data_IF_115293199061
#
_entry.id   IF_115293199061
#
_cell.length_a   1.000
_cell.length_b   1.000
_cell.length_c   1.000
_cell.angle_alpha   90.00
_cell.angle_beta   90.00
_cell.angle_gamma   90.00
#
_symmetry.space_group_name_H-M   'P 1'
#
loop_
_entity.id
_entity.type
_entity.pdbx_description
1 polymer ?
#
# COMPACT_ATOMS: atom_id res chain seq x y z
N UNK A 1 51.62 -18.34 -22.59
CA UNK A 1 49.95 -18.90 -22.55
C UNK A 1 48.87 -18.75 -21.78
N UNK A 2 48.01 -17.57 -22.31
CA UNK A 2 47.05 -17.16 -21.18
C UNK A 2 45.93 -17.28 -22.04
N UNK A 3 44.90 -18.08 -22.40
CA UNK A 3 43.63 -18.29 -22.87
C UNK A 3 42.44 -17.20 -22.54
N UNK A 4 42.08 -16.04 -23.78
CA UNK A 4 41.42 -15.13 -23.33
C UNK A 4 40.21 -16.41 -24.08
N UNK A 5 39.37 -16.36 -22.60
CA UNK A 5 37.72 -17.40 -23.29
C UNK A 5 36.59 -15.61 -23.73
N UNK A 6 36.40 -16.15 -25.12
CA UNK A 6 35.18 -15.23 -26.06
C UNK A 6 34.23 -15.98 -25.29
N UNK A 7 33.31 -15.64 -24.95
CA UNK A 7 32.21 -16.25 -24.56
C UNK A 7 31.22 -15.55 -25.62
N UNK A 8 30.64 -15.96 -26.39
CA UNK A 8 29.90 -15.21 -27.57
C UNK A 8 28.82 -15.28 -26.84
N UNK A 9 28.33 -13.82 -27.42
CA UNK A 9 26.37 -13.35 -27.10
C UNK A 9 25.85 -13.79 -28.15
N UNK A 10 24.67 -14.90 -28.40
CA UNK A 10 24.05 -14.80 -29.33
C UNK A 10 22.56 -13.54 -29.02
N UNK A 11 23.00 -12.50 -30.06
CA UNK A 11 21.81 -11.82 -30.26
C UNK A 11 20.95 -12.22 -30.94
N UNK A 12 19.38 -12.29 -30.19
CA UNK A 12 18.70 -12.55 -30.91
C UNK A 12 17.56 -10.83 -30.87
N UNK A 13 17.37 -10.74 -32.38
CA UNK A 13 16.97 -10.06 -33.24
C UNK A 13 15.72 -9.81 -32.59
N UNK A 14 14.96 -9.15 -31.82
CA UNK A 14 14.01 -8.84 -31.42
C UNK A 14 13.11 -7.88 -31.72
N UNK A 15 12.35 -7.79 -32.93
CA UNK A 15 11.67 -6.81 -33.68
C UNK A 15 10.97 -5.99 -32.87
N UNK A 16 11.11 -4.71 -32.53
CA UNK A 16 10.57 -3.41 -31.63
C UNK A 16 9.20 -3.00 -32.35
N UNK A 17 8.06 -3.49 -31.75
CA UNK A 17 6.98 -2.79 -32.43
C UNK A 17 6.71 -1.74 -31.79
N UNK A 18 6.68 -0.40 -32.40
CA UNK A 18 6.57 1.15 -31.77
C UNK A 18 4.79 0.92 -31.48
N UNK A 19 4.38 0.64 -30.16
CA UNK A 19 3.15 0.70 -29.90
C UNK A 19 2.92 2.14 -29.38
N UNK A 20 1.44 2.77 -30.08
CA UNK A 20 1.03 3.98 -29.54
C UNK A 20 0.31 3.89 -28.34
N UNK A 21 1.04 4.75 -27.38
CA UNK A 21 0.61 4.38 -25.80
C UNK A 21 -1.36 5.46 -25.50
N UNK A 22 -1.74 4.90 -26.52
CA UNK A 22 -3.72 5.73 -26.29
C UNK A 22 -4.54 4.53 -26.08
N UNK A 23 -4.02 3.37 -26.05
CA UNK A 23 -5.61 2.48 -25.81
C UNK A 23 -5.37 1.26 -24.74
N UNK A 24 -5.01 1.98 -23.96
CA UNK A 24 -4.76 0.55 -22.34
C UNK A 24 -5.49 0.68 -21.26
N UNK A 25 -6.72 1.31 -21.60
CA UNK A 25 -7.60 1.59 -20.34
C UNK A 25 -8.97 1.14 -20.14
N UNK A 26 -8.74 0.19 -21.27
CA UNK A 26 -10.97 -0.26 -21.65
C UNK A 26 -11.19 -2.07 -21.81
N UNK A 27 -9.90 -2.40 -20.92
CA UNK A 27 -10.08 -3.82 -20.24
C UNK A 27 -10.33 -4.15 -18.84
N UNK A 28 -11.59 -3.81 -18.72
CA UNK A 28 -12.43 -4.01 -17.57
C UNK A 28 -12.94 -5.63 -16.87
N UNK A 29 -11.66 -6.46 -16.98
CA UNK A 29 -11.92 -7.83 -17.12
C UNK A 29 -10.81 -8.51 -16.18
N UNK A 30 -10.24 -8.02 -15.18
CA UNK A 30 -8.98 -8.25 -14.38
C UNK A 30 -10.09 -8.74 -13.22
N UNK A 31 -9.91 -10.43 -12.96
CA UNK A 31 -10.39 -10.97 -12.19
C UNK A 31 -10.31 -10.39 -10.37
N UNK A 32 -11.39 -9.88 -10.06
CA UNK A 32 -11.45 -8.93 -8.43
C UNK A 32 -10.95 -9.31 -7.56
N UNK A 33 -10.79 -10.74 -7.96
CA UNK A 33 -9.35 -11.70 -6.71
C UNK A 33 -8.38 -11.50 -6.36
N UNK A 34 -7.72 -10.96 -7.21
CA UNK A 34 -6.25 -9.84 -7.46
C UNK A 34 -5.31 -11.39 -7.95
N UNK A 35 -5.67 -12.24 -8.45
CA UNK A 35 -5.01 -13.76 -8.51
C UNK A 35 -3.90 -13.37 -9.95
N UNK A 36 -4.88 -12.48 -10.80
CA UNK A 36 -4.06 -12.03 -12.00
C UNK A 36 -4.01 -13.09 -13.34
N UNK A 37 -3.44 -12.48 -14.19
CA UNK A 37 -3.46 -13.75 -15.19
C UNK A 37 -2.38 -14.76 -15.30
N UNK A 38 -2.74 -15.86 -15.31
CA UNK A 38 -1.74 -17.23 -15.40
C UNK A 38 -1.25 -17.20 -16.52
N UNK A 39 0.19 -17.33 -16.53
CA UNK A 39 1.19 -16.47 -17.66
C UNK A 39 1.65 -18.32 -17.85
N UNK A 40 2.26 -18.47 -19.08
CA UNK A 40 3.08 -19.61 -19.92
C UNK A 40 4.43 -19.20 -19.15
N UNK A 41 4.79 -19.94 -18.05
CA UNK A 41 6.16 -19.84 -17.51
C UNK A 41 7.12 -20.25 -18.61
N UNK A 42 7.06 -20.86 -19.28
CA UNK A 42 8.42 -21.45 -20.82
C UNK A 42 9.28 -20.41 -21.19
N UNK A 43 8.44 -19.55 -21.85
CA UNK A 43 8.53 -18.25 -22.42
C UNK A 43 9.55 -16.85 -21.85
N UNK A 44 10.74 -16.98 -21.05
CA UNK A 44 11.49 -16.05 -19.95
C UNK A 44 12.13 -14.83 -20.56
N UNK A 45 12.12 -13.25 -20.17
CA UNK A 45 12.93 -12.70 -20.67
C UNK A 45 13.45 -11.95 -19.64
N UNK A 46 14.46 -11.43 -19.87
CA UNK A 46 15.42 -10.80 -19.07
C UNK A 46 15.64 -9.17 -19.34
N UNK A 47 15.72 -8.16 -18.59
CA UNK A 47 15.85 -6.64 -19.13
C UNK A 47 16.62 -6.36 -17.58
N UNK A 48 17.86 -5.83 -18.33
CA UNK A 48 18.75 -5.14 -17.06
C UNK A 48 19.08 -3.69 -18.18
N UNK A 49 18.96 -2.43 -16.99
CA UNK A 49 19.30 -0.95 -17.14
C UNK A 49 19.13 -0.50 -16.09
N UNK A 50 19.22 0.93 -16.48
CA UNK A 50 18.58 2.04 -15.87
C UNK A 50 17.24 2.21 -15.39
N UNK A 51 16.89 2.55 -14.07
CA UNK A 51 15.39 3.03 -13.83
C UNK A 51 15.50 4.64 -14.21
N UNK A 52 14.40 4.94 -15.25
CA UNK A 52 13.97 6.17 -15.52
C UNK A 52 12.81 6.76 -14.58
N UNK A 53 11.85 5.70 -14.11
CA UNK A 53 10.77 6.37 -13.44
C UNK A 53 10.33 5.11 -12.63
N UNK A 54 9.60 5.30 -10.99
CA UNK A 54 8.72 4.55 -10.10
C UNK A 54 7.93 5.14 -9.74
N UNK A 55 6.66 4.97 -9.75
CA UNK A 55 5.14 5.56 -9.94
C UNK A 55 4.69 4.64 -8.98
N UNK A 56 4.69 4.64 -7.61
CA UNK A 56 4.34 3.91 -6.41
C UNK A 56 3.85 4.72 -5.47
N UNK A 57 2.60 5.17 -5.58
CA UNK A 57 2.18 5.79 -4.68
C UNK A 57 1.10 5.47 -3.88
N UNK A 58 1.20 6.09 -2.68
CA UNK A 58 -0.59 4.92 -1.68
C UNK A 58 -1.76 5.31 -2.59
N UNK A 59 -2.55 4.53 -2.98
CA UNK A 59 -4.09 4.39 -3.81
C UNK A 59 -3.85 4.77 -4.90
N UNK A 60 -2.22 4.25 -5.56
CA UNK A 60 -2.41 3.44 -7.15
C UNK A 60 -2.58 2.13 -6.73
N UNK A 61 -3.29 1.36 -7.61
CA UNK A 61 -4.32 0.30 -7.82
C UNK A 61 -2.62 -0.44 -7.72
N UNK A 62 -1.42 -0.58 -9.13
CA UNK A 62 -0.87 -1.26 -9.64
C UNK A 62 0.74 -0.22 -10.00
N UNK A 63 1.58 -0.28 -8.93
CA UNK A 63 2.95 0.80 -9.57
C UNK A 63 3.58 0.13 -10.71
N UNK A 64 4.38 0.97 -11.23
CA UNK A 64 4.98 0.66 -12.53
C UNK A 64 6.27 1.42 -12.30
N UNK A 65 7.25 0.71 -13.14
CA UNK A 65 9.07 0.78 -13.07
C UNK A 65 9.00 1.00 -14.55
N UNK A 66 9.94 2.13 -14.83
CA UNK A 66 10.72 2.07 -16.11
C UNK A 66 11.77 2.05 -16.06
N UNK A 67 12.43 0.99 -16.60
CA UNK A 67 13.66 0.64 -17.09
C UNK A 67 14.03 0.93 -18.79
N UNK A 68 15.09 1.52 -18.61
CA UNK A 68 16.11 2.08 -19.92
C UNK A 68 17.13 1.38 -20.19
N UNK A 69 17.23 0.23 -21.18
CA UNK A 69 18.39 -0.45 -21.52
C UNK A 69 19.57 0.50 -22.33
N UNK A 70 20.69 -0.36 -22.27
CA UNK A 70 21.66 0.43 -22.63
C UNK A 70 21.90 1.10 -23.99
N UNK A 71 20.48 -0.18 -25.07
CA UNK A 71 20.38 0.28 -26.36
C UNK A 71 19.44 1.80 -26.55
N UNK A 72 19.01 1.93 -25.15
CA UNK A 72 18.12 3.18 -25.18
C UNK A 72 16.88 2.73 -24.84
N UNK A 73 16.19 1.94 -25.44
CA UNK A 73 14.81 1.59 -25.31
C UNK A 73 14.61 1.61 -23.79
N UNK A 74 13.37 2.07 -23.63
CA UNK A 74 12.24 1.82 -22.36
C UNK A 74 11.09 0.93 -22.67
N UNK A 75 11.23 0.45 -21.22
CA UNK A 75 9.99 -0.55 -21.27
C UNK A 75 9.72 -0.60 -19.45
N UNK A 76 8.59 -0.05 -19.73
CA UNK A 76 7.70 0.10 -18.43
C UNK A 76 6.99 -1.25 -18.04
N UNK A 77 6.82 -1.72 -16.73
CA UNK A 77 6.46 -2.76 -16.12
C UNK A 77 5.76 -2.35 -14.73
N UNK A 78 4.44 -3.37 -15.14
CA UNK A 78 3.49 -3.28 -13.74
C UNK A 78 3.66 -4.27 -12.43
N UNK A 79 4.32 -3.81 -11.26
CA UNK A 79 4.58 -4.43 -10.81
C UNK A 79 4.11 -5.37 -9.35
N UNK A 80 2.60 -5.22 -10.00
CA UNK A 80 1.64 -5.59 -8.95
C UNK A 80 1.05 -4.95 -7.74
N UNK A 81 0.26 -5.27 -6.67
CA UNK A 81 -0.41 -4.10 -6.23
C UNK A 81 0.76 -3.35 -4.89
N UNK A 82 0.11 -2.02 -5.02
CA UNK A 82 1.14 -1.29 -4.26
C UNK A 82 1.20 -1.92 -2.58
N UNK A 83 -0.10 -2.01 -1.93
CA UNK A 83 0.64 -3.17 -0.51
C UNK A 83 1.41 -4.35 -0.54
N UNK A 84 1.46 -5.17 -1.88
CA UNK A 84 2.53 -5.59 -1.43
C UNK A 84 4.17 -4.95 -1.56
N UNK A 85 4.46 -4.53 -2.70
CA UNK A 85 5.92 -3.12 -2.95
C UNK A 85 6.07 -2.79 -1.23
N UNK A 86 5.02 -2.25 -0.60
CA UNK A 86 5.48 -1.79 0.85
C UNK A 86 5.55 -2.91 1.78
N UNK A 87 5.27 -3.48 1.74
CA UNK A 87 4.88 -4.95 2.64
C UNK A 87 6.68 -5.54 2.58
N UNK A 88 7.13 -5.76 1.18
CA UNK A 88 8.65 -5.80 0.99
C UNK A 88 9.76 -4.80 1.04
N UNK A 89 8.81 -3.70 1.54
CA UNK A 89 9.91 -2.41 1.42
C UNK A 89 10.82 -1.89 0.45
N UNK A 90 10.21 -2.46 -0.48
CA UNK A 90 10.60 -2.20 -2.03
C UNK A 90 10.53 -0.77 -2.66
N UNK A 91 11.66 -0.24 -3.06
CA UNK A 91 11.57 1.20 -3.41
C UNK A 91 12.86 1.24 -4.42
N UNK A 92 12.58 2.21 -5.64
CA UNK A 92 13.38 2.33 -6.53
C UNK A 92 13.69 4.05 -6.99
N UNK A 93 14.74 4.47 -7.44
CA UNK A 93 14.48 5.74 -7.94
C UNK A 93 15.10 5.78 -9.47
N UNK A 94 15.08 7.32 -9.52
CA UNK A 94 15.77 7.58 -11.32
C UNK A 94 17.14 6.90 -10.94
N UNK A 95 17.84 6.40 -12.26
CA UNK A 95 19.53 6.28 -12.01
C UNK A 95 19.61 5.27 -11.75
N UNK A 96 18.77 4.59 -10.58
CA UNK A 96 19.46 2.89 -10.08
C UNK A 96 19.39 1.67 -11.15
N UNK A 97 20.45 0.78 -10.92
CA UNK A 97 20.39 -0.22 -12.11
C UNK A 97 19.01 -1.09 -11.47
N UNK A 98 18.27 -1.40 -12.25
CA UNK A 98 17.36 -2.56 -12.05
C UNK A 98 18.10 -4.15 -13.22
N UNK A 99 17.41 -5.33 -12.69
CA UNK A 99 17.09 -6.77 -13.28
C UNK A 99 15.84 -6.80 -13.52
N UNK A 100 15.06 -6.72 -14.37
CA UNK A 100 13.76 -7.15 -14.57
C UNK A 100 13.74 -8.82 -14.91
N UNK A 101 13.31 -9.49 -14.78
CA UNK A 101 12.73 -10.84 -15.00
C UNK A 101 11.25 -11.37 -15.06
N UNK A 102 10.94 -11.56 -16.04
CA UNK A 102 9.32 -12.01 -15.99
C UNK A 102 9.30 -12.84 -17.48
N UNK A 103 7.83 -12.95 -17.69
CA UNK A 103 7.64 -14.32 -18.99
C UNK A 103 6.62 -13.44 -19.56
N UNK A 104 7.11 -14.03 -20.88
CA UNK A 104 5.97 -12.97 -22.13
C UNK A 104 4.24 -13.81 -21.90
N UNK A 105 3.51 -12.69 -22.08
CA UNK A 105 1.98 -12.98 -21.83
C UNK A 105 1.06 -12.53 -22.89
N UNK A 106 0.97 -13.51 -23.83
CA UNK A 106 0.08 -13.09 -24.51
C UNK A 106 -1.65 -12.60 -24.61
N UNK A 107 -2.16 -12.82 -23.69
CA UNK A 107 -3.30 -12.28 -22.99
C UNK A 107 -3.39 -11.36 -22.08
N UNK A 108 -1.98 -10.93 -21.61
CA UNK A 108 -1.69 -9.26 -20.65
C UNK A 108 -1.44 -8.61 -21.36
N UNK A 109 -2.44 -7.16 -21.31
CA UNK A 109 -2.13 -6.27 -21.96
C UNK A 109 -0.77 -5.29 -22.47
N UNK A 110 0.22 -5.64 -21.47
CA UNK A 110 1.43 -5.28 -21.76
C UNK A 110 2.26 -6.34 -22.49
N UNK A 111 1.55 -7.31 -23.15
CA UNK A 111 2.50 -8.51 -23.14
C UNK A 111 3.35 -8.88 -22.56
N UNK A 112 3.98 -9.05 -21.40
CA UNK A 112 4.89 -9.24 -20.42
C UNK A 112 3.90 -9.14 -18.97
N UNK A 113 4.69 -10.06 -18.01
CA UNK A 113 4.47 -10.18 -16.68
C UNK A 113 5.92 -10.23 -16.03
N UNK A 114 5.91 -9.25 -14.61
CA UNK A 114 7.07 -9.37 -13.98
C UNK A 114 6.97 -10.54 -12.80
N UNK A 115 7.90 -11.17 -13.08
CA UNK A 115 8.00 -12.74 -12.09
C UNK A 115 9.11 -11.58 -10.80
N UNK A 116 10.07 -10.84 -10.88
CA UNK A 116 11.77 -10.79 -10.02
C UNK A 116 11.73 -9.22 -10.73
N UNK A 117 12.37 -8.49 -10.09
CA UNK A 117 13.00 -6.97 -9.86
C UNK A 117 14.13 -7.12 -9.08
N UNK A 118 15.46 -6.94 -9.54
CA UNK A 118 16.95 -6.80 -8.49
C UNK A 118 16.74 -5.67 -8.62
N UNK A 119 17.07 -4.64 -7.70
CA UNK A 119 17.81 -3.29 -7.84
C UNK A 119 19.41 -3.53 -7.52
N UNK A 120 19.54 -3.34 -8.40
CA UNK A 120 21.61 -4.02 -8.40
C UNK A 120 22.24 -2.93 -7.74
N UNK A 121 21.96 -1.16 -7.62
CA UNK A 121 22.50 -1.07 -7.21
C UNK A 121 22.56 -0.77 -5.12
N UNK A 122 20.95 -1.39 -4.98
CA UNK A 122 20.72 -1.50 -3.50
C UNK A 122 20.86 -2.77 -2.90
N UNK A 123 21.62 -3.68 -3.96
CA UNK A 123 20.98 -5.43 -3.38
C UNK A 123 19.98 -5.93 -3.38
N UNK A 124 18.76 -5.33 -3.41
CA UNK A 124 17.38 -5.67 -3.21
C UNK A 124 16.58 -6.20 -4.07
N UNK A 125 15.86 -7.70 -3.94
CA UNK A 125 15.03 -8.09 -4.72
C UNK A 125 13.59 -7.99 -4.00
N UNK A 126 12.81 -7.98 -5.26
CA UNK A 126 11.57 -8.20 -5.21
C UNK A 126 10.82 -9.33 -5.92
N UNK A 127 10.12 -10.25 -5.00
CA UNK A 127 9.91 -11.23 -5.62
C UNK A 127 8.19 -11.49 -6.05
N UNK A 128 7.97 -11.08 -7.21
CA UNK A 128 6.63 -10.66 -7.62
C UNK A 128 5.46 -12.11 -7.95
N UNK A 129 6.31 -13.12 -8.58
CA UNK A 129 5.64 -14.51 -8.59
C UNK A 129 6.20 -15.56 -8.53
N UNK A 130 5.94 -16.97 -8.25
CA UNK A 130 6.65 -17.72 -8.01
C UNK A 130 6.96 -18.69 -9.59
N UNK A 131 7.53 -19.38 -9.13
CA UNK A 131 7.96 -20.52 -10.26
C UNK A 131 6.95 -20.85 -11.91
N UNK A 132 5.79 -20.83 -10.51
CA UNK A 132 4.66 -21.24 -11.46
C UNK A 132 3.68 -20.12 -12.20
N UNK A 133 4.39 -18.82 -12.16
CA UNK A 133 3.80 -17.78 -12.47
C UNK A 133 2.68 -17.23 -11.44
N UNK A 134 2.57 -17.70 -10.21
CA UNK A 134 1.30 -17.10 -9.34
C UNK A 134 1.46 -16.37 -8.45
N UNK A 135 0.84 -15.44 -8.51
CA UNK A 135 1.28 -13.85 -7.85
C UNK A 135 1.43 -14.11 -6.36
N UNK A 136 2.14 -14.29 -5.59
CA UNK A 136 2.72 -14.76 -3.94
C UNK A 136 1.89 -13.63 -2.97
N UNK A 137 1.29 -12.73 -3.14
CA UNK A 137 0.22 -11.98 -2.95
C UNK A 137 -1.33 -12.78 -2.85
N UNK A 138 -1.33 -13.18 -3.90
CA UNK A 138 -2.18 -14.37 -3.77
C UNK A 138 -2.56 -15.63 -2.94
N UNK A 139 -1.29 -16.23 -2.67
CA UNK A 139 -1.30 -16.98 -1.56
C UNK A 139 -1.92 -17.06 -0.28
N UNK A 140 -1.96 -18.20 0.65
CA UNK A 140 -2.72 -18.12 1.83
C UNK A 140 -2.40 -16.77 2.78
N UNK A 141 -0.95 -16.97 2.31
CA UNK A 141 -0.04 -15.85 3.32
C UNK A 141 -0.56 -14.76 3.24
N UNK A 142 -1.28 -14.26 1.96
CA UNK A 142 -1.55 -13.09 1.18
C UNK A 142 -3.23 -12.33 1.48
N UNK A 143 -3.95 -13.64 2.02
CA UNK A 143 -5.35 -13.70 2.54
C UNK A 143 -4.84 -13.77 3.93
N UNK A 144 -4.84 -12.34 4.24
CA UNK A 144 -4.85 -12.16 5.58
C UNK A 144 -6.92 -12.11 6.08
N UNK A 145 -6.65 -13.10 6.92
CA UNK A 145 -8.29 -13.73 7.67
C UNK A 145 -9.31 -13.32 7.22
N UNK A 146 -9.72 -13.71 5.62
CA UNK A 146 -11.15 -13.65 5.27
C UNK A 146 -12.05 -14.62 4.86
N UNK A 147 -11.58 -15.62 5.46
CA UNK A 147 -12.68 -16.80 4.87
C UNK A 147 -13.59 -16.37 5.93
N UNK A 148 -14.49 -15.82 5.87
CA UNK A 148 -15.59 -15.42 6.38
C UNK A 148 -16.47 -16.54 5.98
N UNK A 149 -16.22 -17.69 6.77
CA UNK A 149 -17.50 -18.66 6.76
C UNK A 149 -18.61 -18.37 6.74
N UNK A 150 -18.88 -17.92 4.97
CA UNK A 150 -20.13 -18.42 4.72
C UNK A 150 -20.65 -19.95 4.96
N UNK A 151 -21.29 -19.65 6.11
CA UNK A 151 -22.19 -21.28 5.84
C UNK A 151 -22.93 -21.21 4.96
N UNK A 152 -22.13 -21.97 3.88
CA UNK A 152 -23.33 -22.99 3.22
C UNK A 152 -23.80 -24.45 3.79
N UNK A 153 -24.28 -23.95 4.41
CA UNK A 153 -25.46 -25.44 5.00
C UNK A 153 -26.53 -26.01 3.70
N UNK A 154 -25.21 -26.61 3.59
CA UNK A 154 -25.94 -27.88 2.32
C UNK A 154 -26.24 -28.40 3.81
N UNK A 155 -27.44 -28.42 4.18
CA UNK A 155 -28.27 -29.52 4.87
C UNK A 155 -27.82 -30.62 4.45
N UNK A 156 -27.67 -31.77 4.73
CA UNK A 156 -28.04 -32.86 5.04
C UNK A 156 -27.49 -33.80 6.22
N UNK A 157 -28.30 -33.95 7.08
CA UNK A 157 -27.85 -35.30 8.04
C UNK A 157 -28.15 -34.38 9.35
N UNK A 158 -28.88 -35.09 10.41
CA UNK A 158 -29.52 -34.60 11.84
C UNK A 158 -28.30 -35.09 12.51
N UNK A 159 -27.56 -34.74 13.47
CA UNK A 159 -26.92 -35.01 14.70
C UNK A 159 -26.98 -33.63 15.96
N UNK A 160 -27.46 -34.17 16.36
CA UNK A 160 -27.71 -33.33 17.93
C UNK A 160 -26.22 -33.89 18.50
N UNK A 161 -24.85 -32.85 18.94
CA UNK A 161 -24.48 -32.49 19.18
C UNK A 161 -24.16 -31.27 20.03
N UNK A 162 -24.59 -30.86 20.77
CA UNK A 162 -24.54 -30.30 22.27
C UNK A 162 -22.73 -30.48 22.72
N UNK A 163 -22.03 -29.40 22.06
CA UNK A 163 -20.37 -28.44 22.31
C UNK A 163 -20.36 -27.15 22.45
N UNK A 164 -20.58 -26.80 24.05
CA UNK A 164 -20.30 -25.11 24.19
C UNK A 164 -18.59 -25.18 24.35
N UNK A 165 -18.20 -24.92 23.60
CA UNK A 165 -17.01 -24.38 23.55
C UNK A 165 -16.44 -22.80 23.09
N UNK A 166 -16.27 -22.01 24.61
CA UNK A 166 -16.05 -20.78 24.68
C UNK A 166 -14.84 -20.37 24.32
N UNK A 167 -14.34 -19.75 22.90
CA UNK A 167 -12.99 -19.68 22.15
C UNK A 167 -13.33 -18.41 21.92
N UNK A 168 -12.94 -17.42 22.94
CA UNK A 168 -12.78 -16.21 22.57
C UNK A 168 -11.45 -15.50 21.44
N UNK A 169 -11.45 -15.46 20.38
CA UNK A 169 -10.22 -15.72 19.47
C UNK A 169 -10.32 -14.06 18.82
N UNK A 170 -9.41 -12.59 19.69
CA UNK A 170 -9.84 -11.74 19.17
C UNK A 170 -9.12 -11.33 17.90
N UNK A 171 -10.20 -11.48 16.70
CA UNK A 171 -9.83 -11.26 15.34
C UNK A 171 -9.61 -9.89 15.11
N UNK A 172 -9.13 -9.08 15.76
CA UNK A 172 -9.20 -7.47 15.42
C UNK A 172 -9.38 -6.98 13.71
N UNK A 173 -10.40 -7.14 12.68
CA UNK A 173 -10.11 -7.01 11.33
C UNK A 173 -11.94 -6.97 11.48
N UNK A 174 -12.51 -5.27 10.96
CA UNK A 174 -13.93 -5.15 10.29
C UNK A 174 -14.91 -6.08 10.67
N UNK A 175 -14.90 -6.21 11.95
CA UNK A 175 -16.97 -6.24 12.22
C UNK A 175 -16.99 -4.83 13.59
N UNK A 176 -16.10 -4.05 13.72
CA UNK A 176 -15.84 -3.39 15.21
C UNK A 176 -16.33 -2.17 14.32
N UNK A 177 -17.51 -1.54 13.02
CA UNK A 177 -17.61 -0.27 12.39
C UNK A 177 -18.87 0.03 13.32
N UNK A 178 -19.59 -0.65 14.55
CA UNK A 178 -20.57 0.05 15.58
C UNK A 178 -19.54 0.37 16.86
N UNK A 179 -18.55 -0.20 17.41
CA UNK A 179 -18.07 0.04 18.53
C UNK A 179 -17.36 1.08 18.19
N UNK A 180 -16.57 1.61 17.33
CA UNK A 180 -16.21 3.19 16.82
C UNK A 180 -17.23 4.32 17.49
N UNK A 181 -18.42 3.81 17.27
CA UNK A 181 -19.02 5.11 17.62
C UNK A 181 -19.61 5.12 19.11
N UNK A 182 -19.51 3.89 19.76
CA UNK A 182 -19.57 3.69 21.44
C UNK A 182 -18.66 3.88 22.49
N UNK A 183 -17.13 3.67 22.03
CA UNK A 183 -15.71 4.42 22.43
C UNK A 183 -15.76 5.96 22.93
N UNK A 184 -16.28 6.53 23.40
CA UNK A 184 -16.46 7.93 23.61
C UNK A 184 -15.37 8.23 23.10
N UNK A 185 -15.55 9.53 21.90
CA UNK A 185 -15.14 10.85 20.83
C UNK A 185 -14.42 10.86 21.94
N UNK A 186 -12.95 11.78 20.80
CA UNK A 186 -11.98 12.77 21.67
C UNK A 186 -12.87 13.59 22.59
N UNK A 187 -12.18 13.44 23.84
CA UNK A 187 -12.80 15.10 24.73
C UNK A 187 -12.36 16.28 24.45
N UNK A 188 -13.75 16.76 23.67
CA UNK A 188 -13.72 18.12 23.48
C UNK A 188 -13.40 18.98 24.16
N UNK A 189 -13.89 18.98 25.39
CA UNK A 189 -13.65 19.85 26.94
C UNK A 189 -12.12 19.96 26.64
N UNK A 190 -10.96 19.07 26.22
CA UNK A 190 -9.44 19.12 26.72
C UNK A 190 -8.93 19.42 25.12
N UNK A 191 -9.77 20.03 24.65
CA UNK A 191 -8.65 20.79 23.60
C UNK A 191 -7.81 21.52 23.67
N UNK A 192 -6.09 20.70 23.07
CA UNK A 192 -5.15 21.61 23.22
C UNK A 192 -4.67 21.89 21.11
N UNK A 193 -3.57 22.87 21.29
CA UNK A 193 -2.97 23.11 19.95
C UNK A 193 -1.16 22.84 20.52
N UNK A 194 -0.85 22.30 19.71
CA UNK A 194 0.32 21.58 19.46
C UNK A 194 0.97 22.70 18.18
N UNK A 195 1.74 23.22 18.26
CA UNK A 195 3.03 23.77 17.38
C UNK A 195 4.27 23.26 17.44
N UNK A 196 5.43 23.22 16.50
CA UNK A 196 6.53 22.72 16.23
C UNK A 196 6.81 21.86 14.88
N UNK A 197 7.79 21.43 14.73
CA UNK A 197 8.75 20.62 13.83
C UNK A 197 7.92 19.31 13.90
N UNK A 198 7.53 18.35 12.68
CA UNK A 198 7.28 17.28 13.18
C UNK A 198 8.37 16.36 13.06
N UNK A 199 8.93 15.52 14.18
CA UNK A 199 9.90 14.24 14.06
C UNK A 199 9.55 13.30 13.40
N UNK A 200 8.66 12.55 13.40
CA UNK A 200 7.85 11.48 12.24
C UNK A 200 6.97 11.18 12.23
N UNK A 201 6.82 10.78 10.87
CA UNK A 201 5.29 10.07 10.12
C UNK A 201 5.48 9.31 9.92
N UNK A 202 4.38 7.98 10.64
CA UNK A 202 4.27 6.94 10.40
C UNK A 202 2.73 6.58 9.89
N UNK A 203 2.24 6.33 8.83
CA UNK A 203 0.91 6.31 8.16
C UNK A 203 1.65 6.08 6.68
N UNK A 204 -0.09 4.90 5.92
CA UNK A 204 -0.07 5.07 4.65
C UNK A 204 -1.79 4.45 4.68
N UNK A 205 -2.30 4.75 2.88
CA UNK A 205 -3.38 3.53 2.80
C UNK A 205 -3.09 2.44 3.50
N UNK A 206 -4.36 1.65 4.04
CA UNK A 206 -4.23 0.24 5.11
C UNK A 206 -3.05 -0.25 6.07
N UNK A 207 -2.23 1.09 6.29
CA UNK A 207 -1.58 0.63 7.84
C UNK A 207 -2.15 1.16 9.05
N UNK A 208 -3.33 1.14 9.26
CA UNK A 208 -4.09 0.98 10.43
C UNK A 208 -4.63 3.03 10.38
N UNK A 209 -3.61 3.58 12.17
CA UNK A 209 -3.90 4.85 12.50
C UNK A 209 -2.71 5.67 11.89
N UNK A 210 -2.86 6.65 10.90
CA UNK A 210 -1.33 7.04 11.04
C UNK A 210 -0.82 8.23 12.15
N UNK A 211 0.13 8.00 12.80
CA UNK A 211 0.98 8.56 13.66
C UNK A 211 1.78 9.51 13.57
N UNK A 212 1.75 10.84 13.99
CA UNK A 212 2.40 11.69 13.57
C UNK A 212 3.48 11.84 15.22
N UNK A 213 4.56 12.10 15.07
CA UNK A 213 5.30 12.80 16.43
C UNK A 213 5.98 14.13 15.79
N UNK A 214 5.90 14.95 16.78
CA UNK A 214 6.58 16.47 16.97
C UNK A 214 6.90 16.60 17.79
N UNK A 215 7.84 17.72 17.74
CA UNK A 215 8.42 18.78 19.01
C UNK A 215 7.14 19.50 19.46
N UNK A 216 7.48 20.01 20.20
CA UNK A 216 6.39 20.90 20.86
C UNK A 216 7.20 21.35 21.91
N UNK A 217 6.96 22.77 22.38
CA UNK A 217 7.39 23.49 23.89
C UNK A 217 7.22 22.36 24.73
N UNK A 218 6.15 21.16 24.61
CA UNK A 218 6.34 20.47 26.19
C UNK A 218 6.87 19.55 25.75
N UNK A 219 8.41 19.18 25.00
CA UNK A 219 8.52 17.88 24.65
C UNK A 219 7.69 17.19 23.19
N UNK A 220 8.31 16.37 23.16
CA UNK A 220 7.85 15.64 21.86
C UNK A 220 6.29 15.27 22.35
N UNK A 221 5.51 15.19 21.23
CA UNK A 221 4.31 14.86 21.52
C UNK A 221 3.57 14.14 20.15
N UNK A 222 3.25 12.82 20.55
CA UNK A 222 2.72 11.43 19.73
C UNK A 222 0.90 11.70 19.19
N UNK A 223 0.60 12.24 18.38
CA UNK A 223 -0.67 12.62 17.80
C UNK A 223 -1.34 11.67 16.22
N UNK A 224 -2.40 10.74 16.75
CA UNK A 224 -2.93 10.49 15.82
C UNK A 224 -3.89 10.81 15.06
N UNK A 225 -3.23 11.02 13.50
CA UNK A 225 -4.33 12.16 12.25
C UNK A 225 -4.69 10.98 11.62
N UNK A 226 -5.96 10.25 12.42
CA UNK A 226 -6.79 9.53 11.60
C UNK A 226 -8.64 10.66 11.16
N UNK A 227 -8.61 10.01 10.20
CA UNK A 227 -8.80 9.38 9.17
C UNK A 227 -7.38 9.89 8.16
N UNK A 228 -6.87 8.66 8.02
CA UNK A 228 -5.36 9.10 6.75
C UNK A 228 -6.38 9.32 5.60
N UNK A 229 -7.64 8.85 5.27
CA UNK A 229 -8.37 9.32 3.48
C UNK A 229 -7.96 10.80 3.88
N UNK A 230 -8.66 11.78 5.35
CA UNK A 230 -8.92 13.27 5.04
C UNK A 230 -7.41 13.82 4.73
N UNK A 231 -6.07 13.17 4.79
CA UNK A 231 -4.83 13.55 4.35
C UNK A 231 -4.48 13.31 2.41
N UNK A 232 -4.93 12.63 2.17
CA UNK A 232 -4.80 12.00 1.30
C UNK A 232 -6.04 13.00 0.08
N UNK A 233 -7.00 12.77 0.30
CA UNK A 233 -7.86 14.17 0.13
C UNK A 233 -7.54 15.75 -0.11
N UNK A 234 -6.61 15.89 0.75
CA UNK A 234 -6.38 17.15 1.06
C UNK A 234 -4.61 17.24 -0.17
N UNK A 235 -4.38 16.04 -0.98
CA UNK A 235 -3.08 15.84 -1.03
C UNK A 235 -1.98 16.35 -0.05
N UNK A 236 -2.38 16.27 1.33
CA UNK A 236 -1.06 16.53 2.49
C UNK A 236 -0.59 14.94 2.71
N UNK A 237 0.88 15.58 3.12
CA UNK A 237 1.81 14.23 3.76
C UNK A 237 2.67 14.73 4.79
N UNK A 238 2.85 14.39 5.71
CA UNK A 238 3.36 15.47 7.10
C UNK A 238 4.84 14.90 6.19
N UNK A 239 6.09 15.60 6.04
CA UNK A 239 7.48 15.64 6.19
C UNK A 239 7.69 15.66 7.70
N UNK A 240 9.16 15.31 7.61
CA UNK A 240 9.87 15.58 8.95
C UNK A 240 10.33 16.40 8.69
N UNK A 241 10.83 17.12 9.52
CA UNK A 241 11.07 18.81 9.75
C UNK A 241 10.15 19.82 9.26
N UNK A 242 8.91 19.70 8.98
CA UNK A 242 7.66 20.77 8.41
C UNK A 242 7.40 21.23 9.96
N UNK A 243 6.98 22.57 9.38
CA UNK A 243 6.20 23.04 10.91
C UNK A 243 5.03 22.72 11.16
N UNK A 244 4.05 22.67 11.70
CA UNK A 244 2.55 22.00 11.86
C UNK A 244 2.48 22.66 13.54
N UNK A 245 1.34 23.30 12.98
CA UNK A 245 0.15 23.22 14.16
C UNK A 245 -1.15 22.38 14.14
N UNK A 246 -1.20 21.51 15.17
CA UNK A 246 -2.08 20.65 15.52
C UNK A 246 -2.96 20.87 16.33
N UNK A 247 -4.10 21.15 16.25
CA UNK A 247 -5.53 21.26 16.97
C UNK A 247 -5.86 19.53 17.05
N UNK A 248 -5.96 18.86 18.89
CA UNK A 248 -5.74 18.11 18.85
C UNK A 248 -6.67 17.91 20.59
N UNK A 249 -7.32 16.96 20.60
CA UNK A 249 -8.08 16.12 21.76
C UNK A 249 -7.91 15.03 22.06
N UNK A 250 -7.61 14.47 23.46
CA UNK A 250 -7.18 12.99 23.95
C UNK A 250 -8.46 12.28 23.87
N UNK A 251 -8.67 11.01 23.64
CA UNK A 251 -9.26 9.89 24.11
C UNK A 251 -8.36 8.78 24.79
N UNK A 252 -9.58 9.01 25.67
CA UNK A 252 -9.00 7.41 26.68
C UNK A 252 -9.02 6.33 26.12
N UNK A 253 -7.94 5.51 26.16
CA UNK A 253 -8.10 4.19 25.79
C UNK A 253 -7.10 3.28 26.53
N UNK A 254 -7.88 2.42 27.37
CA UNK A 254 -7.14 1.25 28.33
C UNK A 254 -6.93 1.83 29.16
N UNK A 255 -7.46 3.49 29.92
CA UNK A 255 -6.83 4.11 31.11
C UNK A 255 -5.65 4.84 30.59
N UNK A 256 -5.54 5.06 29.51
CA UNK A 256 -4.28 6.17 28.97
C UNK A 256 -5.12 7.37 27.49
N UNK A 257 -4.62 8.32 27.99
CA UNK A 257 -5.06 9.53 27.31
C UNK A 257 -3.98 9.43 25.74
N UNK A 258 -4.27 9.10 24.41
CA UNK A 258 -3.99 9.59 23.68
C UNK A 258 -4.34 10.57 22.66
N UNK A 259 -3.46 11.39 22.16
CA UNK A 259 -3.71 12.54 21.54
C UNK A 259 -4.41 12.75 20.07
N UNK A 260 -5.79 13.20 19.30
CA UNK A 260 -6.18 12.72 18.11
C UNK A 260 -6.64 13.67 17.59
N UNK A 261 -6.06 14.22 16.48
CA UNK A 261 -5.94 15.36 16.14
C UNK A 261 -7.66 15.90 15.21
N UNK A 262 -7.92 16.60 15.44
CA UNK A 262 -9.34 17.50 14.90
C UNK A 262 -8.92 17.65 13.51
N UNK A 263 -7.67 18.59 13.75
CA UNK A 263 -7.26 19.40 12.47
C UNK A 263 -5.54 19.68 12.55
N UNK A 264 -4.90 19.27 11.42
CA UNK A 264 -3.26 19.97 11.05
C UNK A 264 -3.24 21.03 10.15
N UNK A 265 -2.35 21.54 10.66
CA UNK A 265 -1.93 23.40 9.42
C UNK A 265 -0.42 22.92 9.32
N UNK A 266 -0.08 22.86 8.14
CA UNK A 266 1.04 22.83 7.42
C UNK A 266 1.51 24.60 7.38
N UNK A 267 2.54 24.87 8.62
CA UNK A 267 2.83 26.47 8.50
C UNK A 267 3.13 27.35 7.66
N UNK A 268 3.92 26.50 6.55
CA UNK A 268 5.24 27.04 5.43
C UNK A 268 3.91 26.84 4.45
N UNK A 269 3.36 26.10 3.89
CA UNK A 269 2.33 25.71 2.87
C UNK A 269 0.79 26.52 3.04
N UNK A 270 0.34 26.84 4.55
CA UNK A 270 -0.89 27.46 4.50
C UNK A 270 -1.62 26.02 4.89
N UNK A 271 -1.81 24.73 3.95
CA UNK A 271 -2.61 23.89 3.55
C UNK A 271 -3.14 23.40 5.57
N UNK A 272 -4.40 23.67 5.17
CA UNK A 272 -4.97 22.77 6.31
C UNK A 272 -6.40 21.68 6.28
N UNK A 273 -5.67 20.49 6.89
CA UNK A 273 -6.44 19.29 7.01
C UNK A 273 -7.83 19.14 8.12
N UNK A 274 -8.88 19.25 7.83
CA UNK A 274 -9.85 19.06 8.99
C UNK A 274 -9.91 17.36 8.78
N UNK A 275 -9.85 16.96 10.04
CA UNK A 275 -9.55 15.02 10.12
C UNK A 275 -11.10 14.84 10.95
N UNK A 276 -11.27 15.87 11.70
CA UNK A 276 -12.72 15.64 12.53
C UNK A 276 -13.45 17.07 12.62
N UNK A 277 -14.92 16.77 12.87
CA UNK A 277 -15.40 18.08 13.06
C UNK A 277 -15.52 18.27 14.29
N UNK A 278 -15.13 19.75 14.51
CA UNK A 278 -14.78 19.99 15.97
C UNK A 278 -15.49 20.26 16.95
N UNK A 279 -16.90 19.79 16.62
CA UNK A 279 -18.38 20.20 17.74
C UNK A 279 -18.30 19.19 17.91
N UNK A 280 -18.31 18.12 17.53
CA UNK A 280 -18.66 16.45 17.43
C UNK A 280 -17.90 15.58 17.61
N UNK A 281 -16.69 15.94 17.27
CA UNK A 281 -15.13 14.73 17.58
C UNK A 281 -15.25 13.74 16.28
N UNK A 282 -16.56 13.83 15.26
CA UNK A 282 -16.53 12.70 14.42
C UNK A 282 -15.54 12.95 13.12
N UNK A 283 -14.92 11.78 12.76
CA UNK A 283 -14.17 11.65 11.65
C UNK A 283 -14.90 12.55 10.33
N UNK A 284 -14.27 13.47 9.56
CA UNK A 284 -14.45 14.18 8.52
C UNK A 284 -14.78 12.57 7.48
N UNK A 285 -16.23 12.71 6.71
CA UNK A 285 -16.04 12.14 5.82
C UNK A 285 -17.01 10.53 6.53
N UNK A 286 -17.31 10.68 7.74
CA UNK A 286 -18.39 9.25 8.20
C UNK A 286 -19.25 9.90 8.19
N UNK A 287 -20.30 8.57 7.42
CA UNK A 287 -21.18 8.92 7.46
C UNK A 287 -22.55 8.83 8.71
N UNK A 288 -22.76 9.96 9.31
CA UNK A 288 -23.71 10.00 10.78
C UNK A 288 -23.96 8.78 11.02
N UNK A 289 -23.61 7.97 12.27
CA UNK A 289 -24.17 7.26 12.70
C UNK A 289 -25.78 7.50 12.82
N UNK A 290 -26.44 7.34 12.26
CA UNK A 290 -28.11 7.41 12.41
C UNK A 290 -28.45 7.11 14.12
N UNK A 291 -28.65 7.70 14.40
CA UNK A 291 -29.00 8.10 15.94
C UNK A 291 -30.73 7.08 15.74
N UNK A 292 -30.38 5.72 16.18
CA UNK A 292 -31.58 5.31 16.35
C UNK A 292 -32.18 5.20 18.30
#
# INVERSE_FOLDING_TARGET
MKSNSIVGMAALGMALVLASPLAAQQGRGGARDGSGPRVDTGTTFTVQGEVVSFLAAPGQAMPQLTVREASGSQTAFVLGPFRYLQAQSFTAEAGERAEVTGWVCASCAQGVVVGQVKNLTRGLTLVLRDADGTPVWTGPAGRGVRRHLAGRTTGVGAARGLGMGAGQGMGATQRGGRHLCAAGGPDLGRVATFAGPVVSFSGGPGEGFPTLVMSASQGDVEVMLSPYRALLQAGYTPAAGAQVEVKAAPVSLDGQDHWVALAIKDVATGVTVTLRDPSTGFPSGARRCARR
#
